data_IF_674060737540
#
_entry.id   IF_674060737540
#
_cell.length_a   1.000
_cell.length_b   1.000
_cell.length_c   1.000
_cell.angle_alpha   90.00
_cell.angle_beta   90.00
_cell.angle_gamma   90.00
#
_symmetry.space_group_name_H-M   'P 1'
#
loop_
_entity.id
_entity.type
_entity.pdbx_description
1 polymer ?
#
# COMPACT_ATOMS: atom_id res chain seq x y z
N UNK A 1 -6.90 19.57 0.91
CA UNK A 1 -6.67 18.25 1.87
C UNK A 1 -8.02 17.65 1.43
N UNK A 2 -8.87 17.31 0.89
CA UNK A 2 -9.93 16.15 0.33
C UNK A 2 -9.70 15.63 2.21
N UNK A 3 -10.92 15.95 3.49
CA UNK A 3 -11.07 14.89 4.17
C UNK A 3 -11.78 13.75 3.69
N UNK A 4 -12.11 13.60 3.03
CA UNK A 4 -13.13 12.06 2.81
C UNK A 4 -11.91 11.10 2.54
N UNK A 5 -10.90 10.86 2.07
CA UNK A 5 -9.58 10.35 1.73
C UNK A 5 -9.67 9.87 3.27
N UNK A 6 -8.81 10.67 3.87
CA UNK A 6 -9.00 10.66 5.62
C UNK A 6 -10.05 9.32 6.54
N UNK A 7 -11.21 9.84 6.26
CA UNK A 7 -12.39 9.04 6.57
C UNK A 7 -13.04 7.85 6.23
N UNK A 8 -12.14 7.90 5.05
CA UNK A 8 -12.34 6.19 3.78
C UNK A 8 -11.59 5.79 4.74
N UNK A 9 -9.85 5.68 4.31
CA UNK A 9 -9.11 4.70 5.02
C UNK A 9 -8.99 5.12 6.71
N UNK A 10 -9.95 5.74 7.80
CA UNK A 10 -9.92 5.44 8.75
C UNK A 10 -11.07 4.27 9.49
N UNK A 11 -12.05 4.34 8.20
CA UNK A 11 -13.27 3.11 7.78
C UNK A 11 -12.42 1.88 7.71
N UNK A 12 -12.14 1.73 6.49
CA UNK A 12 -11.23 0.55 5.79
C UNK A 12 -9.82 0.22 7.33
N UNK A 13 -9.45 1.07 8.39
CA UNK A 13 -8.57 0.33 9.18
C UNK A 13 -9.15 0.79 10.35
N UNK A 14 -9.48 0.54 11.05
CA UNK A 14 -10.59 1.01 12.18
C UNK A 14 -9.27 0.90 13.85
N UNK A 15 -8.65 -0.38 13.38
CA UNK A 15 -7.63 -0.16 14.69
C UNK A 15 -6.49 0.45 14.19
N UNK A 16 -6.62 0.99 13.08
CA UNK A 16 -4.95 2.19 13.26
C UNK A 16 -5.62 3.53 13.31
N UNK A 17 -4.01 4.19 13.56
CA UNK A 17 -4.10 5.80 12.96
C UNK A 17 -3.89 5.98 11.97
N UNK A 18 -4.66 6.58 11.29
CA UNK A 18 -4.43 7.44 10.05
C UNK A 18 -3.62 8.65 10.10
N UNK A 19 -2.86 9.45 9.65
CA UNK A 19 -2.58 10.63 9.20
C UNK A 19 -1.53 11.17 7.44
N UNK A 20 -2.51 12.25 7.40
CA UNK A 20 -1.87 12.52 6.07
C UNK A 20 -1.42 14.17 6.18
N UNK A 21 0.03 14.73 6.11
CA UNK A 21 0.42 15.64 6.07
C UNK A 21 1.16 16.38 4.95
N UNK A 22 1.21 17.73 4.94
CA UNK A 22 1.65 18.47 3.56
C UNK A 22 2.62 18.34 3.83
N UNK A 23 3.92 18.12 2.70
CA UNK A 23 5.40 17.96 2.80
C UNK A 23 5.59 19.03 1.64
N UNK A 24 7.23 20.05 2.01
CA UNK A 24 7.31 21.09 1.41
C UNK A 24 7.43 20.88 -0.17
N UNK A 25 7.79 19.82 -0.79
CA UNK A 25 7.63 19.51 -2.37
C UNK A 25 6.33 19.44 -3.11
N UNK A 26 5.74 19.46 -2.11
CA UNK A 26 4.57 19.23 -2.84
C UNK A 26 3.41 18.13 -3.05
N UNK A 27 3.79 17.15 -2.21
CA UNK A 27 3.02 15.87 -2.53
C UNK A 27 2.91 15.98 -0.46
N UNK A 28 2.21 14.75 -0.08
CA UNK A 28 1.54 14.47 1.00
C UNK A 28 2.16 13.20 1.80
N UNK A 29 2.68 13.70 2.94
CA UNK A 29 3.00 12.00 3.33
C UNK A 29 1.93 11.17 4.43
N UNK A 30 1.58 10.08 3.93
CA UNK A 30 0.58 8.96 4.79
C UNK A 30 1.43 8.59 5.55
N UNK A 31 1.18 8.37 6.89
CA UNK A 31 1.16 7.79 7.97
C UNK A 31 0.25 6.88 8.39
N UNK A 32 0.82 5.90 8.68
CA UNK A 32 -0.32 4.68 9.45
C UNK A 32 0.10 4.08 10.48
N UNK A 33 0.05 4.16 11.66
CA UNK A 33 0.52 3.42 12.70
C UNK A 33 -0.31 2.59 13.40
N UNK A 34 -0.23 1.64 14.43
CA UNK A 34 -0.88 0.51 15.59
C UNK A 34 -0.09 0.90 16.62
N UNK A 35 -0.57 0.59 17.03
CA UNK A 35 -0.17 1.02 18.87
C UNK A 35 0.67 1.50 18.94
N UNK A 36 1.00 2.77 18.19
CA UNK A 36 2.16 3.83 18.37
C UNK A 36 3.22 3.29 17.17
N UNK A 37 3.12 2.20 16.40
CA UNK A 37 4.05 1.80 15.85
C UNK A 37 3.89 1.91 14.65
N UNK A 38 4.58 2.59 13.82
CA UNK A 38 4.70 2.92 12.19
C UNK A 38 4.55 1.73 11.15
N UNK A 39 3.45 1.25 10.76
CA UNK A 39 3.21 0.40 9.70
C UNK A 39 3.31 0.59 8.13
N UNK A 40 3.02 2.14 8.18
CA UNK A 40 3.13 2.32 6.39
C UNK A 40 3.68 3.73 6.59
N UNK A 41 4.56 4.04 5.76
CA UNK A 41 4.77 5.39 5.84
C UNK A 41 5.45 5.59 3.82
N UNK A 42 5.16 6.86 3.48
CA UNK A 42 4.73 6.85 1.90
C UNK A 42 4.53 8.26 1.73
N UNK A 43 4.63 8.93 0.84
CA UNK A 43 5.09 9.58 0.03
C UNK A 43 4.11 9.49 -1.35
N UNK A 44 2.67 10.26 -1.17
CA UNK A 44 1.97 10.02 -2.05
C UNK A 44 1.47 11.70 -2.63
N UNK A 45 1.18 11.60 -3.97
CA UNK A 45 0.94 12.80 -5.06
C UNK A 45 -0.26 12.83 -4.53
N UNK A 46 -0.61 14.85 -4.39
CA UNK A 46 -1.54 15.19 -4.10
C UNK A 46 -2.98 14.75 -4.80
N UNK A 47 -2.77 14.39 -6.13
CA UNK A 47 -4.10 13.46 -7.11
C UNK A 47 -4.17 12.50 -6.42
N UNK A 48 -3.17 11.56 -5.78
CA UNK A 48 -3.92 10.15 -5.04
C UNK A 48 -4.37 10.15 -3.42
N UNK A 49 -4.31 11.84 -3.20
CA UNK A 49 -5.07 12.07 -1.93
C UNK A 49 -6.71 12.68 -2.21
N UNK A 50 -6.87 13.99 -3.13
CA UNK A 50 -7.91 14.71 -3.60
C UNK A 50 -8.33 14.16 -4.31
N UNK A 51 -8.52 13.20 -5.22
CA UNK A 51 -9.22 12.37 -5.99
C UNK A 51 -9.87 10.95 -5.42
N UNK A 52 -11.01 10.77 -5.71
CA UNK A 52 -12.16 9.51 -5.35
C UNK A 52 -11.18 8.16 -6.17
N UNK A 53 -11.02 8.74 -7.70
CA UNK A 53 -10.50 7.42 -7.79
C UNK A 53 -8.99 6.95 -6.90
N UNK A 54 -7.74 8.44 -7.08
CA UNK A 54 -6.77 8.27 -6.02
C UNK A 54 -6.62 7.82 -4.44
N UNK A 55 -8.05 7.96 -3.79
CA UNK A 55 -8.54 7.45 -3.10
C UNK A 55 -8.46 6.03 -2.45
N UNK A 56 -8.83 5.49 -3.27
CA UNK A 56 -9.74 3.90 -3.33
C UNK A 56 -8.70 3.60 -4.24
N UNK A 57 -7.51 3.88 -4.80
CA UNK A 57 -6.51 3.12 -5.52
C UNK A 57 -5.35 2.74 -4.15
N UNK A 58 -4.97 4.40 -3.45
CA UNK A 58 -4.30 4.06 -2.49
C UNK A 58 -5.22 2.86 -1.30
N UNK A 59 -6.09 3.32 -1.30
CA UNK A 59 -6.91 1.78 0.11
C UNK A 59 -6.39 0.69 -0.43
N UNK A 60 -6.59 0.04 -1.71
CA UNK A 60 -6.64 -0.84 -2.25
C UNK A 60 -4.72 -1.28 -2.07
N UNK A 61 -3.76 -0.24 -2.23
CA UNK A 61 -2.75 -0.48 -2.14
C UNK A 61 -1.96 -1.13 -0.58
N UNK A 62 -2.39 0.20 0.24
CA UNK A 62 -2.38 -0.21 1.67
C UNK A 62 -2.72 -1.64 1.92
N UNK A 63 -4.04 -2.02 1.41
CA UNK A 63 -4.75 -3.59 1.95
C UNK A 63 -4.11 -4.64 1.24
N UNK A 64 -3.32 -4.24 0.06
CA UNK A 64 -2.14 -5.53 -0.64
C UNK A 64 -1.11 -5.69 0.04
N UNK A 65 -0.62 -4.43 0.47
CA UNK A 65 0.87 -4.39 1.19
C UNK A 65 0.76 -5.46 2.65
N UNK A 66 -0.42 -5.02 3.21
CA UNK A 66 -0.47 -5.25 4.33
C UNK A 66 -0.53 -6.92 4.78
N UNK A 67 -1.73 -7.76 3.23
CA UNK A 67 -2.07 -8.99 2.86
C UNK A 67 -0.54 -9.70 2.65
N UNK A 68 0.44 -8.66 1.83
CA UNK A 68 1.54 -9.28 1.61
C UNK A 68 2.29 -9.27 3.07
N UNK A 69 2.29 -8.54 3.68
CA UNK A 69 3.09 -8.48 5.01
C UNK A 69 2.76 -9.84 6.09
N UNK A 70 1.14 -9.90 5.93
CA UNK A 70 0.57 -10.95 6.97
C UNK A 70 1.02 -12.28 6.39
N UNK A 71 1.32 -12.41 5.22
CA UNK A 71 1.50 -13.56 4.50
C UNK A 71 -0.11 -14.02 3.83
N UNK A 72 -0.96 -13.55 4.36
CA UNK A 72 -2.47 -13.82 4.00
C UNK A 72 -2.60 -14.02 2.64
N UNK A 73 -1.98 -13.65 1.97
CA UNK A 73 -1.88 -14.09 0.30
C UNK A 73 -2.24 -15.27 -0.15
N UNK A 74 -3.13 -15.76 -0.18
CA UNK A 74 -3.77 -17.31 -0.91
C UNK A 74 -3.34 -16.83 -2.27
N UNK A 75 -2.17 -17.58 -2.95
CA UNK A 75 -1.96 -17.63 -4.07
C UNK A 75 -2.91 -18.06 -4.92
N UNK A 76 -4.07 -18.96 -4.46
CA UNK A 76 -4.36 -19.94 -5.28
C UNK A 76 -5.84 -20.04 -4.32
N UNK A 77 -7.18 -19.55 -5.24
CA UNK A 77 -8.20 -19.31 -5.39
C UNK A 77 -8.95 -18.35 -5.52
N UNK A 78 -10.43 -18.59 -5.29
CA UNK A 78 -11.42 -17.18 -5.44
C UNK A 78 -10.68 -15.57 -4.76
N UNK A 79 -9.43 -15.78 -4.18
CA UNK A 79 -8.76 -14.80 -3.59
C UNK A 79 -7.70 -14.10 -4.49
N UNK A 80 -7.42 -14.71 -5.58
CA UNK A 80 -5.93 -14.19 -5.99
C UNK A 80 -6.44 -13.60 -7.30
N UNK A 81 -7.48 -12.89 -7.73
CA UNK A 81 -7.64 -11.97 -8.62
C UNK A 81 -6.73 -10.37 -8.32
N UNK A 82 -6.06 -10.47 -7.11
CA UNK A 82 -5.07 -9.44 -6.51
C UNK A 82 -3.72 -9.12 -7.25
N UNK A 83 -3.10 -9.95 -7.81
CA UNK A 83 -2.24 -10.29 -8.78
C UNK A 83 -2.47 -9.68 -10.45
N UNK A 84 -4.04 -9.90 -10.78
CA UNK A 84 -4.08 -9.27 -12.05
C UNK A 84 -3.61 -8.20 -12.69
N UNK A 85 -3.61 -7.29 -11.60
CA UNK A 85 -3.41 -5.47 -11.99
C UNK A 85 -1.26 -5.85 -11.70
N UNK A 86 -1.10 -4.36 -12.54
CA UNK A 86 0.29 -4.56 -12.72
C UNK A 86 0.68 -3.80 -11.61
N UNK A 87 1.73 -4.95 -11.02
CA UNK A 87 2.06 -4.32 -9.63
C UNK A 87 3.28 -3.26 -10.04
N UNK A 88 3.60 -2.10 -9.02
CA UNK A 88 4.18 -0.42 -9.21
C UNK A 88 5.90 -1.06 -9.06
N UNK A 89 6.59 -1.59 -10.68
CA UNK A 89 7.80 -0.77 -10.78
C UNK A 89 8.51 0.10 -10.55
N UNK A 90 9.59 0.15 -10.20
CA UNK A 90 10.15 1.28 -10.37
C UNK A 90 10.35 1.53 -11.40
N UNK A 91 10.33 0.90 -12.73
CA UNK A 91 10.30 1.16 -13.85
C UNK A 91 8.88 1.44 -14.44
N UNK A 92 8.12 1.18 -13.80
CA UNK A 92 6.56 1.87 -14.44
C UNK A 92 5.67 0.51 -15.03
N UNK A 93 6.72 -0.63 -15.60
CA UNK A 93 6.53 -1.37 -16.34
C UNK A 93 5.95 -2.71 -15.52
N UNK A 94 4.78 -3.96 -16.32
CA UNK A 94 4.61 -4.60 -15.28
C UNK A 94 5.65 -5.85 -15.49
N UNK A 95 5.64 -6.09 -13.61
CA UNK A 95 6.31 -7.16 -13.37
C UNK A 95 5.65 -8.41 -13.80
N UNK A 96 6.40 -9.28 -14.57
CA UNK A 96 5.76 -10.85 -14.91
C UNK A 96 5.80 -11.67 -13.67
N UNK A 97 4.59 -11.78 -12.83
CA UNK A 97 3.90 -12.35 -11.61
C UNK A 97 5.16 -13.66 -11.26
N UNK A 98 5.79 -14.15 -11.77
CA UNK A 98 6.93 -15.16 -11.86
C UNK A 98 8.46 -14.35 -10.82
N UNK A 99 8.47 -13.03 -11.59
CA UNK A 99 9.76 -12.26 -11.20
C UNK A 99 9.44 -12.04 -9.66
N UNK A 100 8.31 -11.10 -9.37
CA UNK A 100 7.36 -10.94 -7.99
C UNK A 100 7.99 -11.92 -7.05
N UNK A 101 7.64 -13.06 -7.85
CA UNK A 101 7.67 -14.18 -6.72
C UNK A 101 9.39 -14.35 -5.77
N UNK A 102 9.70 -14.34 -7.21
CA UNK A 102 11.02 -14.78 -6.91
C UNK A 102 12.06 -13.30 -5.76
N UNK A 103 11.36 -12.02 -6.21
CA UNK A 103 12.11 -10.97 -5.45
C UNK A 103 11.61 -10.90 -4.32
N UNK A 104 10.73 -11.29 -3.71
CA UNK A 104 10.08 -11.12 -2.12
C UNK A 104 11.07 -12.82 -1.88
N UNK A 105 10.89 -13.94 -2.25
CA UNK A 105 11.83 -14.67 -1.29
C UNK A 105 13.24 -14.45 -1.41
N UNK A 106 13.92 -13.63 -2.73
CA UNK A 106 15.20 -12.88 -1.69
C UNK A 106 15.42 -12.08 -0.93
N UNK A 107 14.50 -11.51 -0.66
CA UNK A 107 14.21 -10.22 0.19
C UNK A 107 14.04 -10.96 2.03
N UNK A 108 13.31 -12.06 1.53
CA UNK A 108 13.27 -13.00 2.83
C UNK A 108 14.55 -13.68 3.48
N UNK A 109 15.65 -13.81 2.27
CA UNK A 109 16.79 -14.79 2.80
C UNK A 109 17.43 -13.57 3.81
N UNK A 110 17.23 -12.29 2.91
CA UNK A 110 18.59 -11.26 3.69
C UNK A 110 18.04 -11.19 4.88
N UNK A 111 17.07 -11.14 5.42
CA UNK A 111 16.48 -10.64 6.50
C UNK A 111 17.18 -11.67 8.00
N UNK A 112 17.61 -12.85 7.25
CA UNK A 112 17.99 -14.80 8.02
C UNK A 112 19.57 -13.96 8.22
N UNK A 113 20.27 -12.87 8.01
CA UNK A 113 21.52 -12.61 8.26
C UNK A 113 21.73 -11.77 8.97
#
# INVERSE_FOLDING_TARGET
MNTATLDQLSIALPDHTVSITPRPDGMYLLSISKEGESIFLKAVDKMAVDSEDGARALQREILRDRKLVSGEVNWKGTGAQWVSRKLPTFTGAPVNPTAAKMMWSRRNLDALH
#
